data_IF_752460953653
#
_entry.id   IF_752460953653
#
_cell.length_a   1.000
_cell.length_b   1.000
_cell.length_c   1.000
_cell.angle_alpha   90.00
_cell.angle_beta   90.00
_cell.angle_gamma   90.00
#
_symmetry.space_group_name_H-M   'P 1'
#
loop_
_entity.id
_entity.type
_entity.pdbx_description
1 polymer ?
#
# COMPACT_ATOMS: atom_id res chain seq x y z
N UNK A 1 -5.95 -1.18 -10.20
CA UNK A 1 -5.04 0.04 -10.71
C UNK A 1 -5.36 -0.87 -12.23
N UNK A 2 -5.28 0.61 -13.40
CA UNK A 2 -5.28 -0.30 -14.93
C UNK A 2 -3.61 -0.23 -15.08
N UNK A 3 -3.60 -1.26 -15.98
CA UNK A 3 -2.06 -1.59 -15.92
C UNK A 3 -1.10 -0.67 -16.89
N UNK A 4 -2.11 0.38 -18.04
CA UNK A 4 -1.68 1.22 -18.82
C UNK A 4 -1.63 2.52 -18.56
N UNK A 5 -2.70 2.87 -17.62
CA UNK A 5 -3.19 4.40 -16.86
C UNK A 5 -3.16 4.74 -15.30
N UNK A 6 -2.40 3.36 -14.65
CA UNK A 6 -1.94 3.93 -13.29
C UNK A 6 -3.26 3.81 -12.72
N UNK A 7 -3.55 4.32 -11.86
CA UNK A 7 -4.40 5.12 -10.89
C UNK A 7 -5.53 5.80 -11.49
N UNK A 8 -6.89 5.23 -12.06
CA UNK A 8 -7.82 5.63 -12.74
C UNK A 8 -9.00 6.16 -11.26
N UNK A 9 -9.58 7.43 -11.59
CA UNK A 9 -10.53 7.42 -11.05
C UNK A 9 -11.68 7.46 -11.87
N UNK A 10 -13.12 6.84 -11.25
CA UNK A 10 -14.35 6.57 -12.26
C UNK A 10 -15.49 7.14 -11.55
N UNK A 11 -16.68 8.14 -12.21
CA UNK A 11 -17.82 8.53 -11.53
C UNK A 11 -18.72 7.38 -11.05
N UNK A 12 -18.76 6.99 -10.14
CA UNK A 12 -19.87 5.88 -9.73
C UNK A 12 -21.12 7.03 -9.79
N UNK A 13 -22.43 6.12 -9.29
CA UNK A 13 -24.08 6.38 -9.07
C UNK A 13 -23.60 7.78 -7.88
N UNK A 14 -22.93 7.52 -6.56
CA UNK A 14 -22.70 7.64 -5.58
C UNK A 14 -21.29 8.80 -5.36
N UNK A 15 -20.45 8.79 -6.23
CA UNK A 15 -19.85 10.32 -6.74
C UNK A 15 -18.60 9.47 -6.66
N UNK A 16 -16.91 9.96 -6.84
CA UNK A 16 -15.89 9.44 -7.42
C UNK A 16 -15.73 8.32 -6.69
N UNK A 17 -15.25 7.47 -7.19
CA UNK A 17 -14.42 6.27 -6.93
C UNK A 17 -12.99 6.09 -6.95
N UNK A 18 -12.02 5.43 -6.28
CA UNK A 18 -10.98 5.05 -6.76
C UNK A 18 -10.33 3.91 -6.42
N UNK A 19 -9.70 2.98 -7.50
CA UNK A 19 -9.54 1.58 -6.94
C UNK A 19 -7.66 2.09 -6.42
N UNK A 20 -8.01 1.36 -5.46
CA UNK A 20 -6.57 1.50 -4.58
C UNK A 20 -6.18 -0.19 -4.47
N UNK A 21 -4.61 -0.16 -4.26
CA UNK A 21 -4.00 -1.42 -3.97
C UNK A 21 -4.33 -1.31 -2.09
N UNK A 22 -4.79 -2.38 -1.93
CA UNK A 22 -4.30 -3.18 0.00
C UNK A 22 -3.22 -3.57 0.29
N UNK A 23 -2.34 -3.49 0.76
CA UNK A 23 -1.48 -4.84 0.99
C UNK A 23 -1.67 -5.36 2.53
N UNK A 24 -1.84 -6.95 2.46
CA UNK A 24 -2.28 -7.35 3.61
C UNK A 24 -0.99 -8.49 3.76
N UNK A 25 -0.85 -8.40 4.95
CA UNK A 25 -0.02 -9.41 6.21
C UNK A 25 -0.43 -10.68 5.96
N UNK A 26 -0.33 -11.98 5.88
CA UNK A 26 -1.02 -12.86 6.35
C UNK A 26 0.03 -14.18 6.48
N UNK A 27 -0.10 -14.42 8.17
CA UNK A 27 1.06 -15.44 8.81
C UNK A 27 1.04 -17.01 7.74
N UNK A 28 2.16 -17.27 7.18
CA UNK A 28 1.66 -19.02 6.67
C UNK A 28 1.59 -19.78 7.94
N UNK A 29 0.83 -20.32 8.18
CA UNK A 29 0.74 -21.79 9.14
C UNK A 29 2.48 -22.91 8.87
N UNK A 30 2.48 -22.90 10.17
CA UNK A 30 3.60 -23.79 10.59
C UNK A 30 3.29 -25.07 11.28
N UNK A 31 3.46 -26.11 10.83
CA UNK A 31 3.49 -27.29 11.37
C UNK A 31 4.05 -27.54 12.55
N UNK A 32 5.40 -27.05 12.38
CA UNK A 32 6.60 -26.98 13.37
C UNK A 32 6.43 -25.82 13.96
N UNK A 33 6.79 -26.07 15.69
CA UNK A 33 6.91 -24.29 16.27
C UNK A 33 8.36 -24.48 16.31
N UNK A 34 9.42 -24.22 16.23
CA UNK A 34 10.87 -24.43 15.59
C UNK A 34 10.69 -23.94 14.64
N UNK A 35 10.45 -23.77 13.76
CA UNK A 35 10.58 -22.92 12.41
C UNK A 35 10.63 -21.48 12.42
N UNK A 36 11.21 -20.50 11.81
CA UNK A 36 11.42 -19.16 11.23
C UNK A 36 9.30 -19.07 10.76
N UNK A 37 8.96 -17.93 11.84
CA UNK A 37 7.67 -17.54 11.22
C UNK A 37 8.26 -16.88 9.74
N UNK A 38 6.98 -17.26 8.76
CA UNK A 38 6.96 -16.62 7.65
C UNK A 38 5.68 -16.32 7.19
N UNK A 39 5.76 -14.58 6.55
CA UNK A 39 4.89 -13.88 6.26
C UNK A 39 4.25 -14.16 4.62
N UNK A 40 3.30 -13.81 4.30
CA UNK A 40 2.98 -13.83 3.21
C UNK A 40 2.78 -12.67 2.80
N UNK A 41 2.87 -11.24 1.71
CA UNK A 41 2.07 -10.72 1.71
C UNK A 41 1.10 -10.38 0.59
N UNK A 42 0.11 -10.68 0.43
CA UNK A 42 -1.00 -10.04 -0.49
C UNK A 42 -1.49 -8.56 -0.70
N UNK A 43 -1.53 -8.97 -1.91
CA UNK A 43 -1.76 -6.93 -2.63
C UNK A 43 -3.00 -7.74 -2.79
N UNK A 44 -4.77 -6.99 -2.76
CA UNK A 44 -6.23 -6.70 -2.91
C UNK A 44 -6.31 -5.62 -3.71
N UNK A 45 -7.27 -5.13 -4.50
CA UNK A 45 -7.76 -4.35 -5.13
C UNK A 45 -8.97 -4.17 -4.65
N UNK A 46 -9.07 -2.39 -4.03
CA UNK A 46 -10.77 -2.18 -3.76
C UNK A 46 -10.67 -1.23 -4.25
N UNK A 47 -12.28 -0.98 -4.42
CA UNK A 47 -12.64 0.66 -4.80
C UNK A 47 -13.46 1.07 -3.96
N UNK A 48 -12.47 2.38 -3.37
CA UNK A 48 -13.57 3.41 -2.28
C UNK A 48 -13.04 5.04 -2.65
N UNK A 49 -14.61 5.32 -1.76
CA UNK A 49 -14.90 6.91 -2.28
C UNK A 49 -13.72 7.72 -2.28
N UNK A 50 -13.23 8.64 -3.19
CA UNK A 50 -12.51 9.73 -2.48
C UNK A 50 -12.81 10.50 -1.56
N UNK A 51 -13.36 10.70 -1.41
CA UNK A 51 -14.21 11.42 -0.04
C UNK A 51 -13.94 10.92 1.39
N UNK A 52 -13.17 9.75 1.11
CA UNK A 52 -13.10 9.02 2.43
C UNK A 52 -11.81 8.92 2.71
N UNK A 53 -10.75 8.99 1.51
CA UNK A 53 -9.59 9.09 1.54
C UNK A 53 -8.77 10.25 1.88
N UNK A 54 -8.37 10.11 3.20
CA UNK A 54 -7.06 11.27 3.52
C UNK A 54 -6.25 11.93 2.13
N UNK A 55 -6.40 13.14 2.95
CA UNK A 55 -5.34 13.74 1.46
C UNK A 55 -3.99 13.17 1.96
N UNK A 56 -3.23 12.49 0.56
CA UNK A 56 -2.01 12.89 0.25
C UNK A 56 -0.81 13.44 1.02
N UNK A 57 0.41 13.01 2.03
CA UNK A 57 1.17 13.78 2.67
C UNK A 57 2.03 13.42 2.19
N UNK A 58 3.07 13.67 1.05
CA UNK A 58 3.92 12.75 0.90
C UNK A 58 5.39 13.31 2.02
N UNK A 59 5.18 14.62 2.68
CA UNK A 59 6.57 14.65 3.44
C UNK A 59 6.28 13.40 4.73
N UNK A 60 4.64 13.10 5.30
CA UNK A 60 4.59 12.48 6.31
C UNK A 60 5.01 11.23 5.70
N UNK A 61 4.29 10.70 4.87
CA UNK A 61 4.72 9.16 4.24
C UNK A 61 6.01 8.88 4.05
N UNK A 62 7.18 10.03 3.76
CA UNK A 62 8.51 9.92 3.56
C UNK A 62 8.92 9.88 4.61
N UNK A 63 8.77 9.94 5.64
CA UNK A 63 9.18 10.08 6.99
C UNK A 63 8.60 8.77 7.69
N UNK A 64 7.68 7.95 7.63
CA UNK A 64 6.65 6.89 7.79
C UNK A 64 7.45 5.58 7.21
N UNK A 65 7.69 5.97 6.14
CA UNK A 65 8.25 4.76 5.15
C UNK A 65 10.36 4.94 5.42
N UNK A 66 10.83 6.00 6.14
CA UNK A 66 12.07 6.20 6.46
C UNK A 66 12.37 5.25 7.71
N UNK A 67 11.26 5.72 8.79
CA UNK A 67 11.14 5.20 9.95
C UNK A 67 10.80 4.15 9.97
N UNK A 68 10.34 2.92 9.21
CA UNK A 68 10.28 1.73 8.60
C UNK A 68 11.28 0.86 8.21
N UNK A 69 12.48 1.79 7.76
CA UNK A 69 13.57 1.41 7.07
C UNK A 69 13.48 0.90 5.60
N UNK A 70 12.10 1.07 5.28
CA UNK A 70 12.10 0.96 3.62
C UNK A 70 11.91 1.90 2.94
N UNK A 71 12.74 3.08 3.23
CA UNK A 71 13.25 4.30 2.39
C UNK A 71 14.71 4.29 2.43
N UNK A 72 15.68 3.82 2.13
CA UNK A 72 17.05 3.88 2.11
C UNK A 72 17.56 5.01 1.11
N UNK A 73 17.22 6.17 1.58
CA UNK A 73 18.12 7.16 0.84
C UNK A 73 19.07 7.08 1.03
N UNK A 74 19.83 6.42 -0.08
CA UNK A 74 21.55 7.22 -0.37
C UNK A 74 20.90 8.84 -0.77
N UNK A 75 21.13 9.69 0.55
CA UNK A 75 21.36 11.07 -0.13
C UNK A 75 23.36 10.81 -0.64
N UNK A 76 23.61 10.24 -1.86
CA UNK A 76 24.36 10.54 -2.56
C UNK A 76 24.25 12.77 -2.61
N UNK A 77 25.02 13.21 -1.88
CA UNK A 77 25.58 14.63 -2.18
C UNK A 77 26.33 14.74 -3.32
N UNK A 78 25.92 15.01 -4.21
CA UNK A 78 27.13 15.88 -5.54
C UNK A 78 26.04 17.08 -5.75
#
# INVERSE_FOLDING_TARGET
MHAEFGMVEVLGTDGWMRCIEIERTVPIPTENPDELAAERIDIDEAWVHVRELTPADLAKDIEGLRKRGQLLVDTMDT
#
